data_IF_864391828331
#
_entry.id   IF_864391828331
#
_cell.length_a   1.000
_cell.length_b   1.000
_cell.length_c   1.000
_cell.angle_alpha   90.00
_cell.angle_beta   90.00
_cell.angle_gamma   90.00
#
_symmetry.space_group_name_H-M   'P 1'
#
loop_
_entity.id
_entity.type
_entity.pdbx_description
1 polymer ?
#
# COMPACT_ATOMS: atom_id res chain seq x y z
N UNK A 1 10.59 27.77 38.68
CA UNK A 1 9.51 26.97 37.83
C UNK A 1 9.10 25.66 38.52
N UNK A 2 8.13 24.96 38.76
CA UNK A 2 7.94 24.07 39.38
C UNK A 2 7.83 22.88 38.54
N UNK A 3 8.77 21.88 38.33
CA UNK A 3 8.26 20.52 37.30
C UNK A 3 7.12 20.03 37.30
N UNK A 4 6.15 20.49 36.68
CA UNK A 4 4.63 19.97 36.67
C UNK A 4 4.88 18.03 36.26
N UNK A 5 5.14 17.42 37.09
CA UNK A 5 4.78 16.19 36.71
C UNK A 5 3.65 16.10 37.09
N UNK A 6 3.08 15.98 35.27
CA UNK A 6 1.69 15.89 35.25
C UNK A 6 1.16 14.49 35.28
N UNK A 7 0.45 13.68 36.15
CA UNK A 7 0.83 12.57 36.43
C UNK A 7 0.22 12.21 35.08
N UNK A 8 1.10 10.91 34.91
CA UNK A 8 1.18 10.12 33.63
C UNK A 8 0.01 9.27 34.10
N UNK A 9 -0.98 9.51 33.36
CA UNK A 9 -2.14 8.11 33.68
C UNK A 9 -1.93 7.76 32.24
N UNK A 10 -1.58 6.48 32.31
CA UNK A 10 -1.84 5.84 30.81
C UNK A 10 -2.70 4.35 30.92
N UNK A 11 -3.43 4.28 29.89
CA UNK A 11 -4.45 3.32 30.11
C UNK A 11 -4.14 2.06 28.52
N UNK A 12 -4.57 1.07 29.17
CA UNK A 12 -4.03 0.29 28.06
C UNK A 12 -5.65 -0.06 27.27
N UNK A 13 -5.45 0.23 25.82
CA UNK A 13 -6.80 -0.80 25.22
C UNK A 13 -6.77 -1.72 24.91
N UNK A 14 -8.08 -2.27 25.29
CA UNK A 14 -8.71 -3.52 25.20
C UNK A 14 -8.43 -4.32 23.78
N UNK A 15 -8.23 -3.46 22.78
CA UNK A 15 -8.86 -3.77 21.37
C UNK A 15 -7.32 -3.93 20.72
N UNK A 16 -6.21 -3.22 20.77
CA UNK A 16 -4.95 -3.33 20.34
C UNK A 16 -3.84 -3.66 21.56
N UNK A 17 -4.53 -3.44 22.65
CA UNK A 17 -3.04 -3.99 23.69
C UNK A 17 -2.31 -2.76 24.21
N UNK A 18 -2.34 -1.50 23.45
CA UNK A 18 -1.21 -0.34 23.87
C UNK A 18 -1.57 0.48 24.64
N UNK A 19 -0.77 0.68 25.83
CA UNK A 19 -0.51 1.94 26.82
C UNK A 19 -0.53 3.33 25.60
N UNK A 20 -1.50 3.80 26.09
CA UNK A 20 -1.76 5.49 25.63
C UNK A 20 -2.31 6.31 27.09
N UNK A 21 -1.04 7.60 26.84
CA UNK A 21 -2.03 8.65 27.71
C UNK A 21 -3.37 8.75 28.03
N UNK A 22 -3.42 9.66 28.99
CA UNK A 22 -5.09 9.84 29.27
C UNK A 22 -6.02 10.53 27.96
N UNK A 23 -4.96 11.74 27.58
CA UNK A 23 -5.38 12.71 26.72
C UNK A 23 -5.70 12.06 25.02
N UNK A 24 -5.29 11.28 25.00
CA UNK A 24 -4.80 9.94 23.73
C UNK A 24 -6.27 8.91 23.61
N UNK A 25 -6.35 8.29 24.81
CA UNK A 25 -7.28 6.96 24.93
C UNK A 25 -8.28 7.06 24.22
N UNK A 26 -9.38 8.22 24.85
CA UNK A 26 -10.39 8.04 23.78
C UNK A 26 -10.42 8.68 22.30
N UNK A 27 -9.66 9.40 21.88
CA UNK A 27 -9.84 9.17 20.35
C UNK A 27 -9.08 7.82 19.97
N UNK A 28 -7.88 7.16 20.29
CA UNK A 28 -7.57 6.38 20.41
C UNK A 28 -8.97 5.51 20.05
N UNK A 29 -9.66 4.82 20.88
CA UNK A 29 -10.45 4.10 21.62
C UNK A 29 -11.62 4.26 20.46
N UNK A 30 -12.00 5.70 20.11
CA UNK A 30 -12.90 5.26 18.76
C UNK A 30 -12.74 5.24 17.64
N UNK A 31 -11.11 5.31 17.36
CA UNK A 31 -10.70 4.61 16.58
C UNK A 31 -10.38 3.33 15.89
N UNK A 32 -10.02 3.14 17.24
CA UNK A 32 -8.94 1.75 17.08
C UNK A 32 -10.44 0.33 16.61
N UNK A 33 -9.46 -0.24 15.55
CA UNK A 33 -10.63 -1.64 15.29
C UNK A 33 -9.84 -2.86 15.36
N UNK A 34 -9.39 -3.16 16.19
CA UNK A 34 -8.35 -3.90 16.79
C UNK A 34 -7.14 -4.37 16.31
N UNK A 35 -6.10 -5.37 16.62
CA UNK A 35 -5.19 -5.72 15.95
C UNK A 35 -5.12 -6.43 14.79
N UNK A 36 -6.34 -6.63 14.57
CA UNK A 36 -6.40 -7.68 13.30
C UNK A 36 -6.84 -7.34 12.55
N UNK A 37 -7.68 -6.35 13.05
CA UNK A 37 -8.74 -5.27 11.44
C UNK A 37 -7.99 -4.91 10.44
N UNK A 38 -8.71 -5.15 9.04
CA UNK A 38 -7.94 -5.18 7.75
C UNK A 38 -8.74 -3.50 7.25
N UNK A 39 -9.81 -3.41 8.25
CA UNK A 39 -10.75 -2.20 8.38
C UNK A 39 -9.35 -0.51 8.45
N UNK A 40 -9.42 0.65 7.33
CA UNK A 40 -8.57 1.42 7.79
C UNK A 40 -9.46 2.41 8.99
N UNK A 41 -8.36 2.97 9.69
CA UNK A 41 -8.84 3.58 10.40
C UNK A 41 -8.89 5.15 9.68
N UNK A 42 -10.27 6.19 10.61
CA UNK A 42 -10.80 7.18 10.01
C UNK A 42 -9.71 8.32 10.11
N UNK A 43 -8.81 8.16 10.72
CA UNK A 43 -7.49 9.57 10.59
C UNK A 43 -7.03 9.02 9.39
N UNK A 44 -6.51 7.37 8.87
CA UNK A 44 -5.84 6.63 7.78
C UNK A 44 -6.49 7.41 6.59
N UNK A 45 -8.03 7.11 6.59
CA UNK A 45 -8.83 7.70 5.62
C UNK A 45 -8.61 8.96 4.77
N UNK A 46 -8.53 9.92 6.40
CA UNK A 46 -8.73 11.24 5.88
C UNK A 46 -6.97 11.75 5.35
N UNK A 47 -5.96 11.05 5.63
CA UNK A 47 -4.75 11.28 4.99
C UNK A 47 -4.83 10.65 3.68
N UNK A 48 -5.10 9.76 3.10
CA UNK A 48 -5.55 8.94 1.99
C UNK A 48 -6.16 10.19 1.40
N UNK A 49 -7.47 10.73 1.74
CA UNK A 49 -8.43 11.43 1.01
C UNK A 49 -7.36 12.84 0.57
N UNK A 50 -6.57 13.63 2.17
CA UNK A 50 -5.56 14.75 1.77
C UNK A 50 -4.68 14.54 0.65
N UNK A 51 -4.36 13.68 0.48
CA UNK A 51 -2.84 12.71 -0.94
C UNK A 51 -3.94 12.84 -2.05
N UNK A 52 -4.93 12.20 -1.95
CA UNK A 52 -5.87 12.26 -3.57
C UNK A 52 -5.74 14.29 -3.84
N UNK A 53 -6.41 14.20 -2.57
CA UNK A 53 -7.13 16.15 -3.07
C UNK A 53 -5.48 16.68 -2.86
N UNK A 54 -4.42 16.56 -2.63
CA UNK A 54 -3.41 17.41 -2.87
C UNK A 54 -2.96 16.84 -4.31
N UNK A 55 -3.00 15.97 -4.74
CA UNK A 55 -2.45 15.52 -6.44
C UNK A 55 -3.67 16.14 -6.81
N UNK A 56 -4.99 16.35 -6.99
CA UNK A 56 -5.94 17.04 -7.44
C UNK A 56 -6.09 18.47 -7.60
N UNK A 57 -5.54 19.13 -6.16
CA UNK A 57 -5.44 20.53 -5.96
C UNK A 57 -3.89 21.24 -7.44
N UNK A 58 -3.02 20.32 -7.20
CA UNK A 58 -2.22 20.60 -8.24
C UNK A 58 -2.56 20.61 -9.83
N UNK A 59 -3.54 19.89 -9.88
CA UNK A 59 -4.02 19.99 -11.32
C UNK A 59 -5.34 21.56 -11.25
N UNK A 60 -6.05 21.37 -10.28
CA UNK A 60 -7.04 21.93 -10.23
C UNK A 60 -6.93 24.00 -10.05
N UNK A 61 -5.72 24.27 -9.98
CA UNK A 61 -5.97 25.82 -9.97
C UNK A 61 -6.61 26.57 -11.69
N UNK A 62 -7.14 25.96 -12.04
CA UNK A 62 -6.56 25.98 -13.73
C UNK A 62 -8.25 25.45 -14.33
N UNK A 63 -9.37 24.78 -13.72
CA UNK A 63 -10.32 24.54 -14.02
C UNK A 63 -11.90 24.79 -13.51
N UNK A 64 -12.63 25.07 -14.42
CA UNK A 64 -13.97 25.32 -13.97
C UNK A 64 -14.76 24.07 -13.72
N UNK A 65 -15.82 24.38 -13.04
CA UNK A 65 -16.86 22.98 -12.36
C UNK A 65 -17.43 22.49 -13.49
N UNK A 66 -17.41 21.95 -14.54
CA UNK A 66 -18.18 21.60 -15.75
C UNK A 66 -17.43 20.98 -16.88
N UNK A 67 -16.21 21.17 -17.22
CA UNK A 67 -15.58 20.05 -18.02
C UNK A 67 -14.32 19.27 -17.80
N UNK A 68 -14.24 17.93 -17.88
CA UNK A 68 -13.26 17.02 -17.83
C UNK A 68 -12.11 17.66 -18.67
N UNK A 69 -10.75 18.31 -17.80
CA UNK A 69 -10.34 18.98 -18.79
C UNK A 69 -9.39 17.96 -19.51
N UNK A 70 -9.20 18.32 -20.72
CA UNK A 70 -8.51 17.59 -22.38
C UNK A 70 -7.49 17.28 -21.57
N UNK A 71 -7.08 15.73 -21.20
CA UNK A 71 -5.83 14.88 -20.82
C UNK A 71 -4.87 15.55 -21.62
N UNK A 72 -3.98 16.43 -21.11
CA UNK A 72 -2.49 16.69 -22.37
C UNK A 72 -1.86 14.99 -22.99
N UNK A 73 -1.91 15.64 -24.44
CA UNK A 73 -1.32 14.20 -24.93
C UNK A 73 -0.45 13.93 -24.29
N UNK A 74 0.66 14.36 -24.21
CA UNK A 74 1.87 14.29 -23.03
C UNK A 74 1.12 13.08 -22.53
N UNK A 75 0.50 13.18 -21.55
CA UNK A 75 0.54 12.14 -20.28
C UNK A 75 0.27 10.97 -20.94
N UNK A 76 -0.90 11.08 -21.98
CA UNK A 76 -1.76 10.34 -22.59
C UNK A 76 -0.09 8.60 -23.76
N UNK A 77 0.18 10.07 -23.65
CA UNK A 77 1.71 9.17 -24.35
C UNK A 77 2.57 8.50 -23.64
N UNK A 78 2.49 9.42 -22.23
CA UNK A 78 3.57 8.87 -21.06
C UNK A 78 3.16 7.10 -20.70
N UNK A 79 1.64 7.52 -20.74
CA UNK A 79 0.75 6.44 -20.24
C UNK A 79 0.84 4.72 -20.74
N UNK A 80 0.69 5.28 -22.49
CA UNK A 80 1.13 4.43 -23.70
C UNK A 80 2.33 3.73 -23.78
N UNK A 81 3.47 4.81 -23.27
CA UNK A 81 4.66 4.19 -23.30
C UNK A 81 4.55 3.11 -21.99
N UNK A 82 3.89 3.70 -21.32
CA UNK A 82 4.19 2.66 -19.90
C UNK A 82 3.99 1.65 -20.02
N UNK A 83 2.42 1.36 -20.43
CA UNK A 83 1.93 -0.10 -20.71
C UNK A 83 2.69 -0.65 -22.04
N UNK A 84 3.46 -0.20 -23.09
CA UNK A 84 4.11 -0.76 -23.92
C UNK A 84 5.13 -1.24 -23.53
N UNK A 85 6.30 -0.86 -22.16
CA UNK A 85 7.34 -1.10 -21.53
C UNK A 85 6.56 -2.31 -20.57
N UNK A 86 5.73 -2.06 -19.93
CA UNK A 86 4.91 -3.59 -19.36
C UNK A 86 4.80 -4.80 -20.00
N UNK A 87 4.00 -4.25 -21.20
CA UNK A 87 4.05 -5.75 -22.09
C UNK A 87 5.05 -6.24 -22.52
N UNK A 88 6.54 -5.55 -23.05
CA UNK A 88 7.30 -6.19 -23.65
C UNK A 88 8.49 -6.73 -22.05
N UNK A 89 8.21 -6.26 -21.04
CA UNK A 89 8.60 -6.69 -19.74
C UNK A 89 7.94 -8.22 -19.15
N UNK A 90 6.62 -7.77 -19.61
CA UNK A 90 6.05 -9.05 -19.15
C UNK A 90 6.11 -10.57 -20.11
N UNK A 91 6.39 -10.08 -22.19
CA UNK A 91 6.88 -10.90 -22.78
C UNK A 91 7.92 -11.63 -22.25
N UNK A 92 8.99 -10.65 -21.74
CA UNK A 92 9.92 -11.00 -21.38
C UNK A 92 9.76 -12.24 -20.29
N UNK A 93 9.59 -11.99 -19.18
CA UNK A 93 9.13 -12.88 -18.13
C UNK A 93 8.06 -14.03 -18.09
N UNK A 94 7.67 -13.85 -19.47
CA UNK A 94 6.74 -15.33 -19.69
C UNK A 94 7.79 -16.42 -20.38
N UNK A 95 8.68 -15.76 -21.18
CA UNK A 95 9.76 -16.45 -21.40
C UNK A 95 10.95 -16.92 -21.09
N UNK A 96 10.96 -16.64 -19.73
CA UNK A 96 11.89 -17.28 -18.76
C UNK A 96 11.09 -18.01 -17.68
N UNK A 97 10.00 -18.24 -17.78
CA UNK A 97 9.31 -18.70 -17.03
C UNK A 97 9.14 -19.93 -17.26
N UNK A 98 8.93 -19.94 -18.80
CA UNK A 98 8.46 -21.10 -19.36
C UNK A 98 10.16 -21.96 -19.76
N UNK A 99 11.19 -21.49 -20.01
CA UNK A 99 12.22 -22.36 -19.41
C UNK A 99 13.00 -22.87 -18.43
N UNK A 100 12.32 -22.01 -17.48
CA UNK A 100 12.47 -22.50 -15.61
C UNK A 100 11.03 -23.50 -15.44
N UNK A 101 10.50 -24.05 -15.91
CA UNK A 101 9.27 -24.85 -15.69
C UNK A 101 9.66 -25.88 -16.61
N UNK A 102 9.89 -25.65 -17.92
CA UNK A 102 10.95 -27.10 -18.74
C UNK A 102 11.84 -27.21 -18.13
N UNK A 103 12.60 -26.60 -17.03
CA UNK A 103 13.92 -27.42 -16.32
C UNK A 103 13.41 -28.16 -15.18
N UNK A 104 12.69 -27.39 -14.39
CA UNK A 104 12.20 -28.19 -13.64
C UNK A 104 10.53 -28.61 -13.87
N UNK A 105 10.52 -29.66 -14.58
CA UNK A 105 9.78 -30.82 -15.16
C UNK A 105 10.23 -31.81 -14.01
N UNK A 106 8.58 -32.36 -13.17
CA UNK A 106 8.40 -33.15 -12.24
C UNK A 106 9.53 -34.18 -12.12
N UNK A 107 9.73 -34.74 -13.56
CA UNK A 107 10.83 -35.65 -13.87
C UNK A 107 12.07 -35.45 -13.76
N UNK A 108 12.64 -33.92 -14.08
CA UNK A 108 13.98 -33.69 -13.59
C UNK A 108 13.66 -33.65 -12.26
N UNK A 109 13.17 -33.30 -11.60
CA UNK A 109 12.92 -32.75 -10.45
C UNK A 109 13.78 -34.23 -9.36
N UNK A 110 12.39 -35.32 -9.77
CA UNK A 110 12.36 -36.56 -9.43
C UNK A 110 13.78 -37.38 -9.22
N UNK A 111 14.22 -37.56 -10.43
CA UNK A 111 15.70 -37.16 -10.68
C UNK A 111 17.03 -37.33 -10.51
N UNK A 112 16.50 -35.77 -10.15
CA UNK A 112 17.94 -34.80 -9.43
C UNK A 112 17.81 -35.37 -7.74
N UNK A 113 16.55 -35.69 -7.62
CA UNK A 113 16.43 -36.13 -5.88
C UNK A 113 17.05 -37.41 -5.45
N UNK A 114 16.46 -38.37 -6.84
CA UNK A 114 17.03 -39.83 -6.78
C UNK A 114 18.86 -39.95 -6.76
N UNK A 115 19.05 -39.29 -7.20
CA UNK A 115 20.10 -38.49 -7.33
C UNK A 115 21.00 -38.57 -6.05
N UNK A 116 20.30 -37.56 -5.81
CA UNK A 116 21.19 -36.49 -3.90
C UNK A 116 20.61 -37.55 -3.14
N UNK A 117 19.69 -38.67 -2.97
CA UNK A 117 19.84 -39.72 -2.06
C UNK A 117 20.47 -41.26 -2.06
N UNK A 118 21.64 -41.13 -3.04
CA UNK A 118 22.25 -42.37 -3.42
C UNK A 118 23.40 -41.35 -2.89
#
# INVERSE_FOLDING_TARGET
MSQVTADLEYFKCDMCGIYLHKDIFCDHRRECKGLHSDELKKSECRKVEEALNEGDKATSQFADPGANPPIPVEVVELHQQARIRREVANKYQRAVDKRIEEQLSSEKMRALAAFLNE
#
